data_IF_769656139251
#
_entry.id   IF_769656139251
#
_cell.length_a   1.000
_cell.length_b   1.000
_cell.length_c   1.000
_cell.angle_alpha   90.00
_cell.angle_beta   90.00
_cell.angle_gamma   90.00
#
_symmetry.space_group_name_H-M   'P 1'
#
loop_
_entity.id
_entity.type
_entity.pdbx_description
1 polymer ?
#
# COMPACT_ATOMS: atom_id res chain seq x y z
N UNK A 1 46.28 -32.61 2.85
CA UNK A 1 45.65 -33.37 1.67
C UNK A 1 44.07 -33.96 1.85
N UNK A 2 43.82 -33.67 3.18
CA UNK A 2 41.86 -33.64 3.85
C UNK A 2 41.15 -32.90 4.69
N UNK A 3 41.72 -31.74 4.22
CA UNK A 3 41.01 -30.35 4.92
C UNK A 3 40.03 -29.62 3.81
N UNK A 4 40.79 -29.00 2.89
CA UNK A 4 40.38 -28.78 1.57
C UNK A 4 38.74 -28.79 1.43
N UNK A 5 38.45 -29.61 1.29
CA UNK A 5 37.14 -30.18 1.73
C UNK A 5 36.27 -30.18 2.06
N UNK A 6 36.32 -30.27 3.40
CA UNK A 6 35.28 -29.21 4.26
C UNK A 6 35.88 -27.77 4.64
N UNK A 7 36.59 -26.85 3.97
CA UNK A 7 36.74 -25.53 3.75
C UNK A 7 35.50 -24.85 2.69
N UNK A 8 35.61 -26.36 1.64
CA UNK A 8 34.26 -25.95 0.69
C UNK A 8 32.97 -26.20 0.90
N UNK A 9 32.74 -27.33 1.65
CA UNK A 9 31.23 -27.93 2.56
C UNK A 9 30.76 -26.33 2.88
N UNK A 10 31.52 -26.28 4.00
CA UNK A 10 31.27 -24.81 4.91
C UNK A 10 31.13 -23.66 4.46
N UNK A 11 31.62 -22.96 3.14
CA UNK A 11 31.40 -22.10 2.25
C UNK A 11 29.89 -22.20 1.84
N UNK A 12 29.57 -23.29 1.12
CA UNK A 12 28.10 -23.80 -0.01
C UNK A 12 27.48 -23.95 1.73
N UNK A 13 27.44 -23.72 2.67
CA UNK A 13 26.35 -24.06 3.68
C UNK A 13 25.72 -22.45 4.03
N UNK A 14 26.78 -21.80 4.15
CA UNK A 14 26.82 -20.57 4.98
C UNK A 14 25.90 -19.56 3.75
N UNK A 15 26.49 -20.03 2.56
CA UNK A 15 25.49 -19.44 1.29
C UNK A 15 24.45 -19.63 1.29
N UNK A 16 24.04 -20.87 1.73
CA UNK A 16 22.35 -20.92 1.38
C UNK A 16 22.06 -20.64 3.08
N UNK A 17 22.38 -20.60 3.84
CA UNK A 17 21.62 -20.16 4.93
C UNK A 17 21.13 -18.78 5.17
N UNK A 18 22.60 -17.81 4.50
CA UNK A 18 22.35 -16.55 4.21
C UNK A 18 21.46 -15.95 3.09
N UNK A 19 21.39 -16.79 2.09
CA UNK A 19 20.36 -16.44 1.14
C UNK A 19 19.02 -16.68 1.39
N UNK A 20 18.64 -17.33 2.64
CA UNK A 20 17.03 -17.70 2.89
C UNK A 20 16.18 -16.61 3.71
N UNK A 21 17.18 -16.46 4.42
CA UNK A 21 16.57 -15.07 5.35
C UNK A 21 16.41 -13.21 4.40
N UNK A 22 17.11 -13.55 3.56
CA UNK A 22 16.87 -12.35 2.40
C UNK A 22 15.72 -12.53 1.32
N UNK A 23 15.20 -13.69 1.33
CA UNK A 23 13.91 -13.98 0.32
C UNK A 23 12.32 -13.76 0.78
N UNK A 24 12.56 -14.10 2.54
CA UNK A 24 11.45 -13.94 2.98
C UNK A 24 10.73 -12.19 3.09
N UNK A 25 12.23 -11.35 3.66
CA UNK A 25 11.94 -10.21 4.14
C UNK A 25 11.86 -8.68 2.49
N UNK A 26 12.51 -9.49 1.24
CA UNK A 26 12.20 -8.51 -0.04
C UNK A 26 11.06 -8.56 -0.63
N UNK A 27 10.24 -9.90 -0.48
CA UNK A 27 9.06 -10.23 -1.07
C UNK A 27 8.25 -8.85 -0.14
N UNK A 28 8.32 -8.54 1.08
CA UNK A 28 7.28 -7.83 1.90
C UNK A 28 7.09 -6.63 1.61
N UNK A 29 8.47 -6.07 1.20
CA UNK A 29 8.89 -4.49 0.80
C UNK A 29 8.45 -4.61 -0.33
N UNK A 30 8.29 -5.25 -1.39
CA UNK A 30 8.35 -5.32 -2.54
C UNK A 30 6.50 -5.00 -2.52
N UNK A 31 5.79 -5.41 -2.09
CA UNK A 31 4.37 -5.48 -1.96
C UNK A 31 4.15 -4.14 -1.00
N UNK A 32 4.62 -3.95 -0.05
CA UNK A 32 4.30 -2.38 0.51
C UNK A 32 4.61 -1.18 -0.64
N UNK A 33 5.83 -1.48 -1.23
CA UNK A 33 6.22 -0.60 -2.55
C UNK A 33 4.92 -0.47 -3.47
N UNK A 34 4.21 -1.28 -4.27
CA UNK A 34 3.08 -1.68 -4.90
C UNK A 34 1.69 -0.84 -4.06
N UNK A 35 1.64 -0.78 -2.97
CA UNK A 35 0.57 -0.28 -2.02
C UNK A 35 0.80 1.02 -2.16
N UNK A 36 2.07 1.81 -1.83
CA UNK A 36 2.75 3.03 -1.84
C UNK A 36 1.72 3.79 -3.11
N UNK A 37 2.25 3.06 -4.62
CA UNK A 37 2.32 3.15 -5.59
C UNK A 37 0.65 3.42 -5.68
N UNK A 38 -0.21 2.65 -5.48
CA UNK A 38 -1.73 2.91 -6.00
C UNK A 38 -2.33 3.87 -4.87
N UNK A 39 -1.67 4.12 -3.60
CA UNK A 39 -2.49 5.08 -2.68
C UNK A 39 -1.94 6.21 -3.53
N UNK A 40 -0.52 6.40 -4.22
CA UNK A 40 -0.12 7.88 -4.91
C UNK A 40 -0.76 8.10 -6.17
N UNK A 41 -1.46 7.16 -6.78
CA UNK A 41 -2.39 7.12 -8.19
C UNK A 41 -3.87 7.72 -7.31
N UNK A 42 -4.16 7.32 -6.09
CA UNK A 42 -5.47 7.52 -6.23
C UNK A 42 -5.33 8.97 -5.36
N UNK A 43 -4.57 9.54 -4.95
CA UNK A 43 -4.40 10.50 -4.10
C UNK A 43 -4.29 11.36 -5.21
N UNK A 44 -3.53 11.22 -6.45
CA UNK A 44 -3.59 12.00 -7.74
C UNK A 44 -5.06 12.65 -8.32
N UNK A 45 -5.50 11.31 -8.65
CA UNK A 45 -6.91 10.81 -8.85
C UNK A 45 -8.01 11.92 -8.53
N UNK A 46 -7.72 11.92 -6.47
CA UNK A 46 -8.24 13.05 -5.81
C UNK A 46 -8.59 14.35 -6.15
N UNK A 47 -7.22 14.51 -6.40
CA UNK A 47 -7.28 16.04 -6.27
C UNK A 47 -7.20 16.40 -7.36
N UNK A 48 -6.97 15.88 -8.55
CA UNK A 48 -8.07 16.32 -9.82
C UNK A 48 -9.17 16.51 -10.04
N UNK A 49 -9.99 15.13 -9.17
CA UNK A 49 -11.87 15.70 -9.31
C UNK A 49 -11.63 16.48 -8.10
N UNK A 50 -10.98 17.06 -7.30
CA UNK A 50 -11.30 18.31 -6.29
C UNK A 50 -11.03 19.57 -7.00
N UNK A 51 -9.86 19.45 -7.89
CA UNK A 51 -9.79 20.58 -9.18
C UNK A 51 -10.78 21.25 -10.21
N UNK A 52 -11.33 19.79 -10.45
CA UNK A 52 -12.54 20.36 -11.61
C UNK A 52 -13.60 20.44 -10.72
N UNK A 53 -14.02 20.13 -9.60
CA UNK A 53 -15.61 19.82 -8.95
C UNK A 53 -15.78 20.58 -8.06
N UNK A 54 -14.35 21.27 -7.19
CA UNK A 54 -14.29 22.08 -6.14
C UNK A 54 -14.73 21.35 -4.81
N UNK A 55 -15.27 20.10 -4.97
CA UNK A 55 -14.75 19.39 -3.65
C UNK A 55 -14.67 17.69 -3.75
N UNK A 56 -14.44 16.91 -3.08
CA UNK A 56 -13.90 15.43 -2.59
C UNK A 56 -15.10 15.05 -3.38
N UNK A 57 -15.23 13.28 -3.76
CA UNK A 57 -16.25 12.82 -4.58
C UNK A 57 -17.07 12.04 -2.94
N UNK A 58 -18.34 12.04 -3.07
CA UNK A 58 -18.83 11.20 -1.71
C UNK A 58 -18.29 10.01 -1.79
N UNK A 59 -18.18 9.35 -0.22
CA UNK A 59 -17.99 8.00 0.15
C UNK A 59 -19.22 6.53 0.09
N UNK A 60 -19.20 5.72 -0.77
CA UNK A 60 -20.10 4.82 -0.70
C UNK A 60 -19.66 3.33 -0.69
N UNK A 61 -19.92 2.27 0.47
CA UNK A 61 -18.77 1.62 0.90
C UNK A 61 -17.29 1.58 0.91
N UNK A 62 -16.90 2.82 1.46
CA UNK A 62 -15.45 2.61 1.68
C UNK A 62 -14.61 3.00 0.12
N UNK A 63 -15.42 3.15 -1.09
CA UNK A 63 -15.02 3.99 -2.27
C UNK A 63 -15.35 5.47 -2.69
N UNK A 64 -14.70 6.66 -3.57
CA UNK A 64 -15.54 7.87 -3.63
C UNK A 64 -16.14 6.91 -4.94
N UNK A 65 -17.56 7.88 -4.80
CA UNK A 65 -18.65 7.91 -6.42
C UNK A 65 -18.01 8.77 -7.14
N UNK A 66 -18.25 7.95 -8.36
CA UNK A 66 -17.71 8.59 -9.81
C UNK A 66 -16.37 9.27 -9.76
N UNK A 67 -15.38 8.61 -9.42
CA UNK A 67 -13.74 9.09 -9.73
C UNK A 67 -13.16 8.32 -10.78
N UNK A 68 -14.27 7.07 -11.59
CA UNK A 68 -13.48 6.52 -12.49
C UNK A 68 -13.39 7.31 -13.99
N UNK A 69 -13.50 8.67 -14.05
CA UNK A 69 -13.01 8.93 -15.26
C UNK A 69 -11.27 9.38 -14.64
N UNK A 70 -11.45 9.21 -13.65
CA UNK A 70 -9.66 9.86 -13.05
C UNK A 70 -8.77 8.81 -12.79
N UNK A 71 -9.79 7.48 -12.15
CA UNK A 71 -8.72 6.65 -12.11
C UNK A 71 -9.46 5.66 -12.68
N UNK A 72 -8.75 4.73 -13.39
CA UNK A 72 -9.30 3.65 -14.01
C UNK A 72 -10.07 2.58 -13.52
N UNK A 73 -9.33 2.22 -12.40
CA UNK A 73 -10.53 1.09 -11.51
C UNK A 73 -9.47 1.27 -10.11
N UNK A 74 -10.75 1.00 -8.94
CA UNK A 74 -10.54 0.97 -7.84
C UNK A 74 -9.09 0.17 -7.51
N UNK A 75 -7.95 -0.02 -6.94
CA UNK A 75 -6.97 -0.81 -6.63
C UNK A 75 -7.19 -1.85 -5.66
N UNK A 76 -7.21 -3.00 -5.82
CA UNK A 76 -7.38 -3.83 -4.72
C UNK A 76 -5.80 -4.16 -4.57
N UNK A 77 -5.46 -4.14 -3.07
CA UNK A 77 -4.28 -4.76 -2.50
C UNK A 77 -3.90 -6.09 -3.01
N UNK A 78 -2.49 -6.57 -3.51
CA UNK A 78 -2.34 -8.07 -3.91
C UNK A 78 -2.31 -9.34 -2.99
N UNK A 79 -2.62 -8.57 -1.14
CA UNK A 79 -2.94 -10.04 -0.43
C UNK A 79 -3.42 -9.07 0.91
N UNK A 80 -4.55 -10.20 1.34
CA UNK A 80 -4.93 -9.45 3.37
C UNK A 80 -3.77 -9.75 4.04
N UNK A 81 -3.10 -8.83 4.74
CA UNK A 81 -2.45 -8.99 5.67
C UNK A 81 -2.75 -9.46 6.54
N UNK A 82 -2.24 -10.39 7.49
CA UNK A 82 -2.62 -10.58 9.02
C UNK A 82 -3.44 -9.86 9.92
N UNK A 83 -2.61 -8.28 9.85
CA UNK A 83 -2.68 -7.12 11.01
C UNK A 83 -4.15 -6.21 10.47
N UNK A 84 -4.84 -6.89 9.24
CA UNK A 84 -5.43 -6.15 8.62
C UNK A 84 -6.71 -7.23 8.65
N UNK A 85 -8.20 -6.88 9.58
CA UNK A 85 -9.25 -7.55 9.31
C UNK A 85 -9.49 -7.82 7.96
N UNK A 86 -10.13 -8.74 7.40
CA UNK A 86 -10.50 -9.19 5.76
C UNK A 86 -11.48 -8.30 5.28
N UNK A 87 -12.55 -8.09 6.15
CA UNK A 87 -13.58 -6.18 6.04
C UNK A 87 -12.85 -5.15 5.61
N UNK A 88 -11.30 -4.81 6.40
CA UNK A 88 -10.96 -3.78 5.93
C UNK A 88 -8.99 -3.82 5.43
N UNK A 89 -9.38 -4.92 4.69
CA UNK A 89 -8.42 -5.34 4.02
C UNK A 89 -7.82 -4.14 2.19
N UNK A 90 -8.71 -3.19 2.50
CA UNK A 90 -9.31 -2.78 0.80
C UNK A 90 -8.73 -1.00 1.23
N UNK A 91 -8.27 -0.39 0.31
CA UNK A 91 -8.56 1.18 0.39
C UNK A 91 -9.67 1.61 1.11
N UNK A 92 -9.84 2.34 2.35
CA UNK A 92 -11.21 2.67 2.51
C UNK A 92 -10.99 4.12 2.73
N UNK A 93 -12.12 4.33 1.91
CA UNK A 93 -11.97 6.40 1.81
C UNK A 93 -13.01 6.54 2.28
N UNK A 94 -13.27 7.62 3.18
CA UNK A 94 -13.89 8.18 3.95
C UNK A 94 -14.02 9.92 3.43
N UNK A 95 -15.28 10.42 2.72
CA UNK A 95 -15.32 12.10 2.79
C UNK A 95 -15.38 12.49 4.08
N UNK A 96 -14.73 13.78 4.17
CA UNK A 96 -15.35 14.59 5.01
C UNK A 96 -15.93 15.74 5.35
N UNK A 97 -15.96 17.10 6.30
CA UNK A 97 -16.01 18.21 5.70
C UNK A 97 -17.16 18.37 4.32
N UNK A 98 -18.13 17.71 4.31
CA UNK A 98 -19.12 17.88 3.35
C UNK A 98 -18.09 18.02 1.34
N UNK A 99 -17.23 17.40 1.53
CA UNK A 99 -16.19 17.05 0.27
C UNK A 99 -14.91 18.33 0.68
N UNK A 100 -14.96 18.85 1.40
CA UNK A 100 -13.51 19.26 1.89
C UNK A 100 -12.25 19.11 2.17
N UNK A 101 -12.36 17.61 2.67
CA UNK A 101 -11.65 16.93 3.05
C UNK A 101 -11.55 15.48 3.12
N UNK A 102 -10.66 14.52 2.77
CA UNK A 102 -10.98 13.29 2.94
C UNK A 102 -9.90 12.50 4.01
N UNK A 103 -10.21 11.56 4.55
CA UNK A 103 -9.25 10.05 4.69
C UNK A 103 -9.41 8.75 4.04
N UNK A 104 -8.38 8.39 3.42
CA UNK A 104 -7.96 7.36 3.24
C UNK A 104 -7.00 6.40 3.77
N UNK A 105 -7.67 5.51 4.60
CA UNK A 105 -7.09 3.76 5.17
C UNK A 105 -6.98 3.08 4.33
N UNK A 106 -5.59 2.47 4.84
CA UNK A 106 -4.66 1.60 4.07
C UNK A 106 -3.76 0.45 4.91
N UNK A 107 -3.41 -0.56 4.45
CA UNK A 107 -2.77 -1.49 5.29
C UNK A 107 -1.13 -1.51 5.09
N UNK A 108 -0.73 -1.86 5.43
CA UNK A 108 1.20 -2.23 5.25
C UNK A 108 1.09 -3.45 5.91
N UNK A 109 2.30 -4.23 5.63
CA UNK A 109 2.27 -5.41 5.71
C UNK A 109 2.58 -5.70 7.60
N UNK A 110 3.09 -4.33 8.35
CA UNK A 110 3.61 -4.54 9.54
C UNK A 110 2.44 -3.39 10.63
N UNK A 111 1.77 -2.35 9.59
CA UNK A 111 1.16 -0.96 10.02
C UNK A 111 -0.43 -0.94 9.42
N UNK A 112 -1.36 -0.24 10.18
CA UNK A 112 -2.43 -0.09 9.51
C UNK A 112 -1.71 1.68 9.36
N UNK A 113 -2.35 2.53 8.14
CA UNK A 113 -1.83 3.60 8.21
C UNK A 113 -3.45 4.67 7.34
N UNK A 114 -3.13 5.57 7.89
CA UNK A 114 -4.31 6.76 7.12
C UNK A 114 -3.93 7.65 7.02
N UNK A 115 -4.16 8.50 5.73
CA UNK A 115 -4.01 9.69 5.23
C UNK A 115 -4.92 10.51 5.20
N UNK A 116 -4.79 11.72 6.21
CA UNK A 116 -5.85 12.65 6.10
C UNK A 116 -5.39 14.05 5.23
N UNK A 117 -6.44 14.68 4.04
CA UNK A 117 -6.38 15.35 3.41
C UNK A 117 -7.11 16.86 4.18
N UNK A 118 -6.22 17.32 5.16
CA UNK A 118 -7.18 18.19 5.54
C UNK A 118 -6.33 19.70 4.31
N UNK A 119 -7.19 19.84 3.61
CA UNK A 119 -6.83 21.51 3.62
C UNK A 119 -6.35 23.07 4.17
N UNK A 120 -4.97 22.44 4.32
CA UNK A 120 -4.21 23.78 5.17
C UNK A 120 -3.80 24.68 4.32
N UNK A 121 -5.15 25.58 4.42
CA UNK A 121 -4.66 26.66 3.78
C UNK A 121 -3.69 27.45 3.78
N UNK A 122 -3.10 27.87 2.70
CA UNK A 122 -1.76 28.19 2.62
C UNK A 122 -0.50 27.76 3.17
#
# INVERSE_FOLDING_TARGET
MRIEFWILIVIAVIVVLVTSLAFFSAQTEARDQIKMIDVSRIQKALKIYFDENGFYPYSNNGQPIGINNYLDFWPKPPSADSNCSSTQSDYNYVQKNNGGDFTLTFCLAKARLQIINSQSTQ
#
